data_IF_164904063127
#
_entry.id   IF_164904063127
#
_cell.length_a   1.000
_cell.length_b   1.000
_cell.length_c   1.000
_cell.angle_alpha   90.00
_cell.angle_beta   90.00
_cell.angle_gamma   90.00
#
_symmetry.space_group_name_H-M   'P 1'
#
loop_
_entity.id
_entity.type
_entity.pdbx_description
1 polymer ?
#
# COMPACT_ATOMS: atom_id res chain seq x y z
N UNK A 1 2.53 -13.58 -18.05
CA UNK A 1 2.03 -14.43 -17.35
C UNK A 1 1.90 -14.17 -15.59
N UNK A 2 0.95 -13.08 -15.46
CA UNK A 2 0.85 -12.72 -14.02
C UNK A 2 -0.70 -12.56 -13.52
N UNK A 3 -0.96 -13.51 -12.70
CA UNK A 3 -2.36 -13.85 -12.02
C UNK A 3 -2.44 -12.98 -11.03
N UNK A 4 -3.65 -12.61 -11.68
CA UNK A 4 -4.79 -11.69 -10.24
C UNK A 4 -5.27 -12.83 -9.89
N UNK A 5 -4.57 -12.31 -8.76
CA UNK A 5 -5.21 -12.92 -7.01
C UNK A 5 -5.94 -12.09 -6.77
N UNK A 6 -7.76 -12.63 -7.66
CA UNK A 6 -8.91 -11.70 -6.92
C UNK A 6 -9.48 -11.56 -5.53
N UNK A 7 -9.11 -10.61 -4.35
CA UNK A 7 -9.51 -10.87 -3.60
C UNK A 7 -10.71 -10.95 -2.79
N UNK A 8 -11.46 -12.04 -2.59
CA UNK A 8 -12.33 -12.29 -2.08
C UNK A 8 -13.03 -11.23 -0.26
N UNK A 9 -13.75 -11.11 -0.48
CA UNK A 9 -14.54 -10.24 0.43
C UNK A 9 -14.75 -11.53 1.32
N UNK A 10 -14.13 -11.73 2.77
CA UNK A 10 -15.04 -12.48 3.49
C UNK A 10 -16.34 -11.88 4.14
N UNK A 11 -17.30 -12.36 4.02
CA UNK A 11 -19.05 -12.63 4.28
C UNK A 11 -19.05 -12.60 5.80
N UNK A 12 -19.08 -11.74 6.63
CA UNK A 12 -19.54 -11.87 7.88
C UNK A 12 -20.79 -11.55 8.12
N UNK A 13 -20.71 -13.18 8.48
CA UNK A 13 -21.98 -14.06 9.00
C UNK A 13 -22.43 -14.21 10.13
N UNK A 14 -22.20 -13.44 11.14
CA UNK A 14 -22.30 -13.73 12.72
C UNK A 14 -22.41 -12.54 13.28
N UNK A 15 -24.01 -12.57 14.33
CA UNK A 15 -24.65 -13.68 14.61
C UNK A 15 -26.20 -12.98 15.44
N UNK A 16 -26.89 -13.44 15.14
CA UNK A 16 -28.47 -13.70 15.44
C UNK A 16 -28.16 -14.59 16.73
N UNK A 17 -27.47 -14.17 17.73
CA UNK A 17 -27.58 -15.22 18.97
C UNK A 17 -27.95 -14.33 20.63
N UNK A 18 -28.53 -13.17 20.37
CA UNK A 18 -29.47 -12.97 21.25
C UNK A 18 -30.96 -13.25 21.55
N UNK A 19 -31.22 -14.33 20.76
CA UNK A 19 -32.76 -14.44 20.53
C UNK A 19 -33.03 -15.71 21.06
N UNK A 20 -31.71 -16.62 20.99
CA UNK A 20 -32.28 -18.16 21.78
C UNK A 20 -32.05 -18.21 23.04
N UNK A 21 -31.36 -17.28 23.83
CA UNK A 21 -30.67 -17.62 25.17
C UNK A 21 -32.29 -16.97 25.73
N UNK A 22 -32.89 -15.79 25.26
CA UNK A 22 -34.25 -15.42 25.88
C UNK A 22 -35.22 -16.62 26.18
N UNK A 23 -35.28 -17.24 25.24
CA UNK A 23 -36.06 -18.11 24.76
C UNK A 23 -35.61 -19.69 25.46
N UNK A 24 -34.75 -19.56 25.45
CA UNK A 24 -33.95 -21.04 26.56
C UNK A 24 -34.47 -21.02 28.26
N UNK A 25 -34.61 -19.26 28.44
CA UNK A 25 -34.44 -18.87 30.06
C UNK A 25 -36.20 -18.79 30.25
N UNK A 26 -36.60 -18.20 29.11
CA UNK A 26 -38.57 -18.94 29.31
C UNK A 26 -39.00 -20.43 29.05
N UNK A 27 -38.27 -20.98 28.77
CA UNK A 27 -38.21 -22.46 28.34
C UNK A 27 -38.22 -23.00 30.03
N UNK A 28 -36.54 -22.58 30.60
CA UNK A 28 -36.56 -23.19 31.94
C UNK A 28 -37.35 -23.33 33.37
N UNK A 29 -38.16 -21.27 33.06
CA UNK A 29 -39.51 -20.73 33.63
C UNK A 29 -40.48 -22.03 33.30
N UNK A 30 -41.00 -22.09 32.32
CA UNK A 30 -42.11 -22.70 31.80
C UNK A 30 -41.67 -24.40 32.35
N UNK A 31 -40.92 -24.54 32.45
CA UNK A 31 -40.40 -26.32 32.81
C UNK A 31 -40.74 -26.04 34.49
N UNK A 32 -39.89 -25.25 34.82
CA UNK A 32 -40.05 -24.86 36.62
C UNK A 32 -41.62 -24.69 37.06
N UNK A 33 -42.51 -24.29 36.28
CA UNK A 33 -43.58 -23.62 36.37
C UNK A 33 -44.76 -25.09 35.86
N UNK A 34 -44.16 -26.17 35.21
CA UNK A 34 -44.79 -27.20 34.55
C UNK A 34 -44.88 -28.32 35.76
N UNK A 35 -43.66 -28.32 36.53
CA UNK A 35 -43.21 -28.96 37.62
C UNK A 35 -43.87 -28.55 39.11
N UNK A 36 -44.76 -27.94 39.18
CA UNK A 36 -45.93 -27.29 39.87
C UNK A 36 -47.54 -27.71 39.59
N UNK A 37 -47.60 -28.36 40.11
CA UNK A 37 -48.92 -29.12 40.00
C UNK A 37 -50.55 -27.93 39.69
N UNK A 38 -50.37 -27.69 38.42
CA UNK A 38 -51.71 -27.03 38.04
C UNK A 38 -52.92 -27.52 38.06
N UNK A 39 -53.84 -27.19 39.22
CA UNK A 39 -54.94 -28.12 39.66
C UNK A 39 -55.98 -27.75 38.51
N UNK A 40 -56.21 -28.45 37.86
CA UNK A 40 -57.37 -28.20 36.77
C UNK A 40 -58.97 -28.68 37.11
N UNK A 41 -58.52 -29.13 38.15
CA UNK A 41 -59.91 -29.51 39.30
C UNK A 41 -59.65 -29.21 40.51
N UNK A 42 -60.82 -28.07 41.05
CA UNK A 42 -60.69 -27.47 42.10
C UNK A 42 -59.94 -28.77 43.27
N UNK A 43 -59.00 -28.09 43.80
CA UNK A 43 -58.44 -28.23 44.83
C UNK A 43 -59.30 -28.46 46.22
N UNK A 44 -59.50 -29.84 46.93
CA UNK A 44 -59.97 -30.01 48.48
C UNK A 44 -59.51 -29.47 49.42
N UNK A 45 -60.49 -28.44 49.82
CA UNK A 45 -60.32 -27.62 51.04
C UNK A 45 -59.79 -28.27 52.51
N UNK A 46 -59.54 -29.52 52.19
CA UNK A 46 -59.31 -30.21 53.28
C UNK A 46 -57.52 -30.63 53.05
N UNK A 47 -57.12 -30.86 51.32
CA UNK A 47 -55.73 -30.96 51.36
C UNK A 47 -54.96 -29.55 51.71
N UNK A 48 -55.74 -28.54 51.46
CA UNK A 48 -55.18 -27.11 51.49
C UNK A 48 -55.01 -26.58 52.97
N UNK A 49 -56.07 -26.74 53.72
CA UNK A 49 -55.55 -26.84 55.23
C UNK A 49 -54.70 -27.96 55.58
N UNK A 50 -54.34 -29.10 55.18
CA UNK A 50 -53.46 -29.92 55.72
C UNK A 50 -52.16 -29.51 55.08
N UNK A 51 -52.06 -28.99 53.84
CA UNK A 51 -50.35 -28.05 53.25
C UNK A 51 -50.18 -26.95 54.14
N UNK A 52 -51.21 -25.98 54.65
CA UNK A 52 -51.53 -24.78 55.73
C UNK A 52 -50.57 -25.42 56.94
N UNK A 53 -51.04 -26.68 57.51
CA UNK A 53 -50.80 -27.61 58.82
C UNK A 53 -49.64 -27.92 58.74
N UNK A 54 -49.21 -28.58 57.82
CA UNK A 54 -47.45 -29.50 56.97
C UNK A 54 -46.59 -27.89 56.99
N UNK A 55 -46.96 -27.38 56.37
CA UNK A 55 -46.17 -25.87 56.06
C UNK A 55 -46.78 -24.98 57.61
N UNK A 56 -46.24 -25.57 58.84
CA UNK A 56 -46.73 -25.08 59.83
C UNK A 56 -46.32 -23.53 59.77
N UNK A 57 -46.84 -22.86 61.02
CA UNK A 57 -46.03 -21.22 60.88
C UNK A 57 -45.01 -20.86 60.81
N UNK A 58 -44.83 -19.88 59.57
CA UNK A 58 -43.24 -19.25 59.67
C UNK A 58 -42.94 -18.32 60.83
N UNK A 59 -42.46 -19.80 61.93
CA UNK A 59 -41.41 -19.21 62.94
C UNK A 59 -40.42 -18.90 62.22
N UNK A 60 -40.15 -17.76 62.36
CA UNK A 60 -38.98 -16.98 62.00
C UNK A 60 -37.30 -17.84 62.65
N UNK A 61 -36.64 -18.23 61.25
CA UNK A 61 -35.69 -17.79 61.75
C UNK A 61 -35.14 -18.30 60.04
N UNK A 62 -34.67 -17.42 59.23
CA UNK A 62 -33.99 -17.57 58.16
C UNK A 62 -34.29 -17.44 56.80
N UNK A 63 -35.84 -17.37 56.72
CA UNK A 63 -36.34 -17.26 55.30
C UNK A 63 -36.54 -15.27 55.44
N UNK A 64 -36.79 -14.75 56.08
CA UNK A 64 -36.86 -13.16 56.34
C UNK A 64 -35.31 -13.02 56.11
N UNK A 65 -34.38 -13.39 56.90
CA UNK A 65 -32.96 -13.12 56.35
C UNK A 65 -32.47 -13.25 54.62
N UNK A 66 -32.98 -14.59 54.45
CA UNK A 66 -32.77 -14.90 53.11
C UNK A 66 -33.42 -13.58 51.96
N UNK A 67 -34.47 -13.69 52.50
CA UNK A 67 -35.36 -12.89 51.26
C UNK A 67 -34.69 -10.83 51.45
N UNK A 68 -34.28 -10.45 52.71
CA UNK A 68 -33.65 -9.22 52.63
C UNK A 68 -32.58 -9.47 52.30
N UNK A 69 -31.37 -10.50 51.78
CA UNK A 69 -30.31 -10.72 51.81
C UNK A 69 -30.25 -10.93 49.97
N UNK A 70 -31.34 -11.20 49.19
CA UNK A 70 -31.56 -11.60 48.09
C UNK A 70 -32.18 -10.07 47.77
N UNK A 71 -32.98 -9.10 48.53
CA UNK A 71 -33.36 -8.07 47.87
C UNK A 71 -31.76 -7.05 47.99
N UNK A 72 -31.05 -7.24 49.36
CA UNK A 72 -29.64 -5.84 49.23
C UNK A 72 -28.78 -6.58 48.00
N UNK A 73 -29.16 -8.04 47.40
CA UNK A 73 -28.00 -8.63 46.30
C UNK A 73 -28.64 -7.96 44.97
N UNK A 74 -30.03 -8.12 45.22
CA UNK A 74 -31.22 -7.50 43.67
C UNK A 74 -30.39 -5.76 43.50
N UNK A 75 -30.52 -5.62 44.92
CA UNK A 75 -30.35 -3.83 44.51
C UNK A 75 -29.11 -3.58 44.21
N UNK A 76 -27.81 -4.03 45.23
CA UNK A 76 -26.22 -4.40 44.22
C UNK A 76 -26.19 -4.37 43.07
N UNK A 77 -26.74 -5.77 42.60
CA UNK A 77 -26.61 -5.53 41.22
C UNK A 77 -27.13 -4.88 40.19
N UNK A 78 -28.58 -3.94 40.77
CA UNK A 78 -29.07 -3.30 39.75
C UNK A 78 -28.28 -2.05 39.72
N UNK A 79 -27.44 -1.64 40.79
CA UNK A 79 -26.18 -0.75 40.99
C UNK A 79 -25.04 -0.70 39.96
N UNK A 80 -24.92 -1.86 39.98
CA UNK A 80 -23.52 -2.69 39.27
C UNK A 80 -23.96 -2.59 37.88
N UNK A 81 -25.35 -2.67 37.36
CA UNK A 81 -25.72 -2.61 35.82
C UNK A 81 -25.88 -1.24 35.19
N UNK A 82 -26.69 -0.62 36.54
CA UNK A 82 -26.36 0.97 36.37
C UNK A 82 -25.46 1.55 36.21
N UNK A 83 -24.35 1.47 36.75
CA UNK A 83 -22.51 2.00 36.47
C UNK A 83 -22.27 1.54 35.41
N UNK A 84 -22.39 0.00 35.19
CA UNK A 84 -21.95 -0.48 33.56
C UNK A 84 -22.37 0.07 32.59
N UNK A 85 -23.75 0.50 32.44
CA UNK A 85 -24.56 1.43 31.34
C UNK A 85 -24.44 2.35 31.60
N UNK A 86 -23.98 2.93 32.30
CA UNK A 86 -22.94 4.54 32.59
C UNK A 86 -21.51 4.69 31.69
N UNK A 87 -20.79 3.65 31.95
CA UNK A 87 -19.36 3.79 31.54
C UNK A 87 -19.38 3.14 30.42
N UNK A 88 -20.47 2.40 29.40
CA UNK A 88 -20.80 2.33 28.26
C UNK A 88 -21.23 3.58 27.19
N UNK A 89 -21.62 4.40 28.26
CA UNK A 89 -22.54 5.86 27.42
C UNK A 89 -21.47 6.92 27.14
N UNK A 90 -20.89 6.53 28.16
CA UNK A 90 -19.37 7.44 28.32
C UNK A 90 -18.03 6.82 27.61
N UNK A 91 -17.66 5.43 27.26
CA UNK A 91 -17.25 5.12 26.11
C UNK A 91 -17.87 5.32 24.92
N UNK A 92 -18.96 5.22 24.76
CA UNK A 92 -19.63 5.50 23.10
C UNK A 92 -19.48 6.80 22.54
N UNK A 93 -19.47 7.86 23.40
CA UNK A 93 -19.42 9.45 23.41
C UNK A 93 -18.60 10.05 23.40
N UNK A 94 -17.01 9.09 23.88
CA UNK A 94 -15.77 9.08 24.01
C UNK A 94 -15.05 8.89 22.33
N UNK A 95 -15.97 7.58 21.84
CA UNK A 95 -15.28 7.12 20.42
C UNK A 95 -16.43 8.02 18.95
N UNK A 96 -17.27 8.65 19.51
CA UNK A 96 -18.18 9.31 18.39
C UNK A 96 -17.38 10.93 18.76
N UNK A 97 -16.75 11.36 19.55
CA UNK A 97 -16.07 12.99 19.67
C UNK A 97 -14.45 12.09 19.55
N UNK A 98 -13.80 11.31 19.20
CA UNK A 98 -12.56 10.76 18.53
C UNK A 98 -12.70 10.79 17.20
N UNK A 99 -13.80 10.15 16.55
CA UNK A 99 -14.05 9.53 15.07
C UNK A 99 -14.09 10.97 14.24
N UNK A 100 -14.29 11.89 14.14
CA UNK A 100 -14.14 13.38 13.71
C UNK A 100 -13.18 13.55 13.29
N UNK A 101 -11.93 13.93 14.38
CA UNK A 101 -11.09 14.41 14.31
C UNK A 101 -10.11 13.22 13.63
N UNK A 102 -10.20 11.84 13.52
CA UNK A 102 -9.27 10.98 12.79
C UNK A 102 -9.80 10.86 11.46
N UNK A 103 -11.60 10.68 11.10
CA UNK A 103 -11.49 10.77 9.55
C UNK A 103 -11.11 11.97 9.20
N UNK A 104 -10.84 13.07 9.71
CA UNK A 104 -10.05 14.48 9.26
C UNK A 104 -8.58 14.31 8.73
N UNK A 105 -7.95 13.81 9.89
CA UNK A 105 -6.52 13.80 9.88
C UNK A 105 -6.23 12.62 8.81
N UNK A 106 -6.70 11.23 8.49
CA UNK A 106 -7.54 9.76 7.64
C UNK A 106 -7.32 10.91 6.25
N UNK A 107 -8.54 11.74 5.89
CA UNK A 107 -8.55 12.61 4.59
C UNK A 107 -7.40 13.30 4.11
N UNK A 108 -6.97 14.02 5.38
CA UNK A 108 -5.95 14.98 4.94
C UNK A 108 -4.32 14.27 4.44
N UNK A 109 -4.06 13.21 5.31
CA UNK A 109 -3.27 12.02 4.81
C UNK A 109 -3.39 11.32 3.39
N UNK A 110 -5.22 11.58 3.13
CA UNK A 110 -5.21 10.29 1.81
C UNK A 110 -4.68 11.93 0.50
N UNK A 111 -4.90 13.04 0.88
CA UNK A 111 -4.34 14.30 -0.37
C UNK A 111 -3.46 14.57 -0.04
N UNK A 112 -2.32 14.85 1.00
CA UNK A 112 -0.78 14.32 1.01
C UNK A 112 -0.55 13.28 0.76
N UNK A 113 -0.62 12.28 0.21
CA UNK A 113 -0.40 10.79 -0.26
C UNK A 113 -0.76 11.27 -1.92
N UNK A 114 -1.72 11.87 -2.27
CA UNK A 114 -1.85 12.16 -3.77
C UNK A 114 -1.22 12.65 -3.99
N UNK A 115 -0.60 14.09 -3.49
CA UNK A 115 0.08 15.11 -4.11
C UNK A 115 1.48 14.15 -3.94
N UNK A 116 2.22 14.14 -3.00
CA UNK A 116 3.47 13.25 -3.02
C UNK A 116 3.48 12.09 -4.26
N UNK A 117 2.46 11.32 -4.58
CA UNK A 117 2.26 10.47 -6.21
C UNK A 117 2.70 11.26 -6.98
N UNK A 118 1.98 12.61 -6.66
CA UNK A 118 2.18 13.22 -8.39
C UNK A 118 3.71 13.97 -8.36
N UNK A 119 4.21 13.98 -7.12
CA UNK A 119 5.51 14.54 -7.38
C UNK A 119 6.68 13.23 -7.80
N UNK A 120 6.28 12.23 -6.95
CA UNK A 120 6.89 10.77 -7.24
C UNK A 120 7.19 10.43 -9.57
N UNK A 121 5.99 10.86 -9.60
CA UNK A 121 6.24 10.98 -11.11
C UNK A 121 6.58 12.28 -12.12
N UNK A 122 6.77 12.62 -11.34
CA UNK A 122 7.84 14.10 -11.64
C UNK A 122 9.19 13.41 -11.48
N UNK A 123 9.54 12.84 -10.36
CA UNK A 123 10.59 12.93 -10.03
C UNK A 123 11.13 11.61 -11.16
N UNK A 124 10.50 10.88 -11.07
CA UNK A 124 10.79 9.40 -12.01
C UNK A 124 10.69 9.97 -13.62
N UNK A 125 10.08 10.94 -14.23
CA UNK A 125 10.24 11.85 -15.75
C UNK A 125 11.45 12.32 -16.04
N UNK A 126 11.87 12.81 -14.34
CA UNK A 126 13.07 13.95 -14.72
C UNK A 126 14.36 12.59 -14.62
N UNK A 127 14.22 11.47 -14.00
CA UNK A 127 15.12 10.28 -13.81
C UNK A 127 15.55 9.80 -15.34
N UNK A 128 14.18 9.19 -15.73
CA UNK A 128 14.93 8.70 -16.96
C UNK A 128 14.97 10.18 -18.21
N UNK A 129 14.85 11.05 -18.06
CA UNK A 129 15.24 12.47 -19.15
C UNK A 129 16.95 12.32 -18.81
N UNK A 130 17.07 13.07 -17.19
CA UNK A 130 18.66 12.79 -17.14
C UNK A 130 19.30 11.92 -17.71
N UNK A 131 18.98 10.00 -17.45
CA UNK A 131 19.57 8.97 -17.73
C UNK A 131 19.51 9.33 -19.07
N UNK A 132 19.04 9.34 -19.61
CA UNK A 132 18.99 9.61 -21.82
C UNK A 132 20.31 10.79 -22.04
N UNK A 133 19.87 11.67 -21.01
CA UNK A 133 21.20 12.63 -21.16
C UNK A 133 22.63 12.53 -20.80
N UNK A 134 22.64 11.38 -19.87
CA UNK A 134 23.75 10.93 -19.64
C UNK A 134 24.54 10.13 -20.63
N UNK A 135 23.43 8.89 -21.39
CA UNK A 135 23.82 8.23 -22.23
C UNK A 135 23.86 8.98 -23.62
N UNK A 136 23.50 10.29 -23.80
CA UNK A 136 24.08 10.68 -24.55
C UNK A 136 25.49 11.63 -24.65
N UNK A 137 25.38 11.69 -23.48
CA UNK A 137 27.11 12.38 -23.14
C UNK A 137 28.13 11.44 -23.16
N UNK A 138 27.75 10.06 -22.63
CA UNK A 138 28.76 9.32 -22.75
C UNK A 138 29.19 9.04 -23.98
N UNK A 139 28.08 8.49 -25.15
CA UNK A 139 28.00 8.76 -26.95
C UNK A 139 29.18 9.75 -27.53
N UNK A 140 28.66 11.02 -26.88
CA UNK A 140 29.50 12.57 -27.13
C UNK A 140 31.13 12.35 -26.87
N UNK A 141 31.53 11.25 -25.53
CA UNK A 141 32.76 11.46 -25.09
C UNK A 141 33.47 10.42 -25.71
N UNK A 142 32.43 9.34 -26.19
CA UNK A 142 33.11 8.60 -26.44
C UNK A 142 34.13 8.95 -28.43
N UNK A 143 32.90 9.53 -28.84
CA UNK A 143 33.08 10.13 -30.03
C UNK A 143 34.59 10.62 -29.97
N UNK A 144 34.56 11.91 -29.51
CA UNK A 144 35.78 12.60 -28.79
C UNK A 144 36.94 11.69 -28.51
N UNK A 145 36.65 10.77 -28.24
CA UNK A 145 38.01 10.22 -27.70
C UNK A 145 38.63 9.31 -29.13
N UNK A 146 37.25 8.75 -30.34
CA UNK A 146 37.66 7.96 -31.18
C UNK A 146 38.33 9.38 -32.47
N UNK A 147 37.94 10.45 -32.37
CA UNK A 147 39.05 11.77 -32.98
C UNK A 147 40.14 11.87 -32.75
N UNK A 148 40.00 11.93 -31.49
CA UNK A 148 41.38 12.05 -30.41
C UNK A 148 42.32 10.65 -31.09
N UNK A 149 42.00 9.75 -31.04
CA UNK A 149 42.94 8.43 -31.44
C UNK A 149 42.78 8.36 -32.83
N UNK A 150 41.89 8.93 -33.89
CA UNK A 150 42.63 8.71 -35.35
C UNK A 150 43.62 9.37 -35.47
N UNK A 151 44.45 10.22 -34.32
CA UNK A 151 45.42 11.00 -34.24
C UNK A 151 45.89 11.13 -35.88
N UNK A 152 45.55 12.38 -37.04
CA UNK A 152 45.58 12.17 -38.16
C UNK A 152 46.74 13.30 -38.23
N UNK A 153 47.78 12.46 -38.78
CA UNK A 153 49.29 13.74 -39.18
C UNK A 153 48.50 14.89 -40.00
N UNK A 154 49.60 15.84 -39.76
CA UNK A 154 49.35 17.29 -40.92
C UNK A 154 49.27 16.55 -42.32
N UNK A 155 50.25 15.27 -42.37
CA UNK A 155 50.07 15.10 -44.18
C UNK A 155 48.89 14.12 -44.44
N UNK A 156 48.58 13.35 -43.65
CA UNK A 156 46.78 13.02 -43.54
C UNK A 156 45.96 13.71 -44.17
N UNK A 157 45.68 14.71 -43.02
CA UNK A 157 45.22 15.90 -43.01
C UNK A 157 45.08 16.53 -44.51
N UNK A 158 46.57 16.92 -44.84
CA UNK A 158 46.95 17.64 -46.33
C UNK A 158 46.37 16.62 -47.40
N UNK A 159 46.79 15.20 -47.48
CA UNK A 159 45.68 14.50 -48.31
C UNK A 159 44.33 14.78 -48.55
N UNK A 160 43.75 14.31 -47.48
CA UNK A 160 42.23 14.48 -47.36
C UNK A 160 41.87 15.53 -47.85
N UNK A 161 42.03 17.22 -47.53
CA UNK A 161 41.85 17.71 -47.87
C UNK A 161 41.88 18.04 -49.57
N UNK A 162 43.21 17.53 -49.99
CA UNK A 162 43.50 17.70 -51.57
C UNK A 162 42.69 16.87 -51.88
N UNK A 163 42.60 16.03 -51.66
CA UNK A 163 41.23 14.84 -52.23
C UNK A 163 40.07 15.60 -52.68
N UNK A 164 39.90 15.88 -51.36
CA UNK A 164 38.22 16.53 -51.58
C UNK A 164 38.24 17.61 -52.52
N UNK A 165 39.17 18.36 -52.30
CA UNK A 165 39.39 19.65 -53.45
C UNK A 165 39.17 19.01 -54.95
N UNK A 166 40.27 17.79 -54.96
CA UNK A 166 40.24 17.25 -56.61
C UNK A 166 38.71 16.96 -56.82
N UNK A 167 37.99 16.00 -56.06
CA UNK A 167 36.86 15.30 -55.65
C UNK A 167 35.52 16.66 -56.27
N UNK A 168 36.21 17.82 -55.30
CA UNK A 168 34.73 19.13 -55.95
C UNK A 168 34.93 19.77 -57.54
N UNK A 169 36.32 19.53 -58.02
CA UNK A 169 36.99 19.76 -59.63
C UNK A 169 35.80 19.34 -60.26
N UNK A 170 35.48 18.00 -60.38
CA UNK A 170 34.99 17.71 -61.12
C UNK A 170 33.38 17.57 -61.59
N UNK A 171 32.49 18.48 -60.38
CA UNK A 171 31.40 19.03 -59.97
C UNK A 171 31.10 19.85 -61.50
N UNK A 172 30.49 19.20 -62.42
CA UNK A 172 29.96 20.36 -63.97
C UNK A 172 28.12 20.39 -63.41
N UNK A 173 27.86 20.93 -62.21
CA UNK A 173 26.70 20.82 -61.55
C UNK A 173 26.11 21.96 -60.42
N UNK A 174 25.35 22.97 -60.69
CA UNK A 174 25.26 24.04 -59.90
C UNK A 174 24.67 23.98 -58.08
N UNK A 175 25.14 22.65 -57.89
CA UNK A 175 24.42 22.68 -56.35
C UNK A 175 25.65 23.94 -55.61
N UNK A 176 24.88 24.56 -54.42
CA UNK A 176 25.71 25.26 -53.64
C UNK A 176 27.14 24.77 -53.27
N UNK A 177 28.09 25.45 -53.62
CA UNK A 177 29.49 24.84 -53.37
C UNK A 177 30.12 24.05 -52.12
N UNK A 178 29.50 24.75 -51.28
CA UNK A 178 29.62 24.56 -49.96
C UNK A 178 29.41 22.70 -49.13
N UNK A 179 27.95 22.41 -49.88
CA UNK A 179 27.63 21.42 -49.42
C UNK A 179 28.49 20.13 -50.50
N UNK A 180 28.54 20.30 -51.36
CA UNK A 180 29.41 19.46 -52.08
C UNK A 180 30.53 19.33 -51.57
N UNK A 181 31.08 20.24 -50.99
CA UNK A 181 32.66 20.30 -50.41
C UNK A 181 32.33 19.31 -49.05
N UNK A 182 31.01 19.86 -48.20
CA UNK A 182 31.13 19.26 -46.83
C UNK A 182 30.96 17.56 -46.91
N UNK A 183 30.43 17.03 -48.29
CA UNK A 183 29.81 15.77 -48.64
C UNK A 183 31.15 14.95 -48.75
N UNK A 184 31.80 15.43 -49.65
CA UNK A 184 33.29 14.74 -50.21
C UNK A 184 34.42 14.96 -48.87
N UNK A 185 34.04 15.87 -48.02
CA UNK A 185 34.73 15.53 -47.05
C UNK A 185 34.61 14.84 -46.08
N UNK A 186 33.31 14.50 -46.03
CA UNK A 186 32.52 13.19 -44.69
C UNK A 186 33.07 12.05 -45.53
N UNK A 187 32.93 12.13 -47.11
CA UNK A 187 33.42 10.40 -47.57
C UNK A 187 35.00 10.44 -47.09
N UNK A 188 35.67 11.13 -47.15
CA UNK A 188 37.23 11.07 -47.50
C UNK A 188 37.51 11.10 -45.65
N UNK A 189 36.78 11.63 -44.81
CA UNK A 189 37.23 11.26 -43.62
C UNK A 189 36.85 10.13 -42.86
N UNK A 190 35.22 9.38 -43.94
CA UNK A 190 35.05 8.14 -43.47
C UNK A 190 36.24 7.17 -44.26
N UNK A 191 36.87 7.06 -45.10
CA UNK A 191 37.47 6.70 -45.63
C UNK A 191 38.53 6.24 -44.80
N UNK A 192 38.99 7.40 -44.02
CA UNK A 192 40.10 7.14 -43.25
C UNK A 192 39.72 6.84 -42.16
N UNK A 193 39.00 6.11 -41.75
CA UNK A 193 38.51 5.82 -40.24
C UNK A 193 38.43 4.04 -40.81
N UNK A 194 38.53 3.96 -42.03
CA UNK A 194 38.36 2.11 -42.45
C UNK A 194 39.70 1.98 -42.55
N UNK A 195 40.58 2.82 -42.69
CA UNK A 195 42.36 2.74 -43.18
C UNK A 195 42.70 2.35 -41.78
N UNK A 196 42.63 3.34 -40.65
CA UNK A 196 43.24 3.49 -39.21
C UNK A 196 43.42 1.98 -38.43
N UNK A 197 41.92 1.52 -39.17
CA UNK A 197 41.11 0.24 -37.96
C UNK A 197 42.59 -1.34 -38.84
N UNK A 198 43.17 -1.35 -39.49
CA UNK A 198 44.15 -2.58 -40.20
C UNK A 198 45.42 -2.56 -38.91
N UNK A 199 45.96 -1.48 -38.73
CA UNK A 199 47.33 -1.16 -37.93
C UNK A 199 47.41 -1.11 -36.56
N UNK A 200 46.34 -2.01 -35.82
CA UNK A 200 46.58 -1.73 -33.98
C UNK A 200 46.51 -2.84 -33.62
N UNK A 201 47.01 -4.09 -33.88
CA UNK A 201 47.34 -5.35 -33.68
C UNK A 201 48.74 -5.00 -32.76
N UNK A 202 48.30 -5.64 -31.41
CA UNK A 202 49.43 -5.52 -29.86
C UNK A 202 49.81 -4.47 -29.51
N UNK A 203 49.27 -4.04 -28.45
CA UNK A 203 49.81 -3.65 -27.45
C UNK A 203 49.09 -3.76 -26.18
N UNK A 204 49.42 -5.03 -25.08
CA UNK A 204 48.28 -5.16 -23.98
C UNK A 204 48.65 -4.48 -23.11
N UNK A 205 48.48 -3.29 -22.20
CA UNK A 205 48.41 -2.26 -21.37
C UNK A 205 47.20 -1.22 -20.92
N UNK A 206 46.86 -1.73 -20.23
CA UNK A 206 46.12 -0.27 -19.07
C UNK A 206 45.18 0.55 -20.15
N UNK A 207 43.74 0.91 -19.56
CA UNK A 207 43.03 0.32 -17.81
C UNK A 207 41.75 0.56 -18.33
N UNK A 208 40.45 -0.41 -17.78
CA UNK A 208 39.66 -0.21 -17.97
C UNK A 208 39.37 1.10 -16.94
N UNK A 209 38.97 2.39 -18.13
CA UNK A 209 38.30 3.20 -17.32
C UNK A 209 36.85 2.88 -16.87
N UNK A 210 36.76 2.43 -15.93
CA UNK A 210 35.83 2.11 -14.97
C UNK A 210 35.77 4.00 -14.20
N UNK A 211 35.38 4.64 -14.82
CA UNK A 211 35.13 5.78 -14.42
C UNK A 211 33.35 6.05 -13.61
N UNK A 212 33.44 5.17 -12.53
CA UNK A 212 32.39 5.14 -11.94
C UNK A 212 31.72 6.81 -11.54
N UNK A 213 31.22 7.91 -12.81
CA UNK A 213 30.93 8.81 -12.39
C UNK A 213 29.80 8.79 -11.11
N UNK A 214 29.96 8.88 -9.88
CA UNK A 214 28.94 8.52 -8.73
C UNK A 214 28.41 10.32 -8.66
N UNK A 215 27.58 10.41 -9.20
CA UNK A 215 27.08 11.69 -9.14
C UNK A 215 26.36 11.60 -7.85
N UNK A 216 26.64 12.03 -6.70
CA UNK A 216 26.02 11.55 -4.98
C UNK A 216 24.84 12.87 -5.10
N UNK A 217 23.66 12.16 -4.08
CA UNK A 217 22.37 12.75 -4.29
C UNK A 217 22.93 13.84 -3.67
#
# INVERSE_FOLDING_TARGET
MFRSVEGQAASDEEEEKWIGDQQSQMAEVKKLLARFPCCNSGCDDTTLKQLRSSFGNPSNCGHENSLVELVQQLSKLKEDFQMEGQEEKVLETNMEETKGPLLGEIQQKVEESELMKMEFQMLETERVRLSLVEEKLLDVLQLLQQLRDLNISKRTLGKILLNTLESCCDSQHGKPPIVEVLDALYHELAACKLAGSKSLEKTPGHQSLSSSLVISC
#
